data_IF_196654171697
#
_entry.id   IF_196654171697
#
_cell.length_a   1.000
_cell.length_b   1.000
_cell.length_c   1.000
_cell.angle_alpha   90.00
_cell.angle_beta   90.00
_cell.angle_gamma   90.00
#
_symmetry.space_group_name_H-M   'P 1'
#
loop_
_entity.id
_entity.type
_entity.pdbx_description
1 polymer ?
#
# COMPACT_ATOMS: atom_id res chain seq x y z
N UNK A 1 -7.52 41.17 31.13
CA UNK A 1 -7.32 39.68 30.81
C UNK A 1 -7.70 39.23 29.66
N UNK A 2 -6.75 39.48 28.76
CA UNK A 2 -6.88 38.67 27.42
C UNK A 2 -6.25 37.54 27.16
N UNK A 3 -6.49 36.73 27.10
CA UNK A 3 -5.55 35.29 26.53
C UNK A 3 -6.07 35.03 25.21
N UNK A 4 -4.55 35.69 24.31
CA UNK A 4 -4.20 35.36 22.83
C UNK A 4 -4.09 33.79 23.18
N UNK A 5 -4.81 32.96 22.13
CA UNK A 5 -4.50 31.91 22.08
C UNK A 5 -3.69 31.69 20.32
N UNK A 6 -1.92 31.12 21.18
CA UNK A 6 -1.04 30.63 19.81
C UNK A 6 -1.04 29.25 19.65
N UNK A 7 -2.34 29.22 18.37
CA UNK A 7 -2.40 28.43 17.54
C UNK A 7 -1.12 28.31 16.51
N UNK A 8 -0.24 27.22 17.16
CA UNK A 8 1.45 27.33 16.49
C UNK A 8 0.77 26.03 15.35
N UNK A 9 0.85 26.62 14.17
CA UNK A 9 0.30 26.06 12.84
C UNK A 9 1.94 25.45 12.51
N UNK A 10 1.70 24.02 12.91
CA UNK A 10 2.99 23.19 12.54
C UNK A 10 3.36 23.11 11.20
N UNK A 11 4.08 23.52 9.92
CA UNK A 11 3.85 23.30 8.86
C UNK A 11 4.30 21.83 8.31
N UNK A 12 3.19 21.28 8.68
CA UNK A 12 3.71 19.94 7.11
C UNK A 12 4.14 19.93 6.27
N UNK A 13 5.28 19.26 6.69
CA UNK A 13 6.39 19.10 5.21
C UNK A 13 5.66 18.09 4.11
N UNK A 14 5.65 18.68 3.13
CA UNK A 14 5.14 17.56 1.49
C UNK A 14 5.99 16.83 1.12
N UNK A 15 6.37 15.75 1.71
CA UNK A 15 7.15 14.61 0.72
C UNK A 15 7.20 14.72 -0.29
N UNK A 16 8.52 15.01 -1.28
CA UNK A 16 8.75 14.95 -2.41
C UNK A 16 8.12 13.85 -3.42
N UNK A 17 8.14 12.76 -2.81
CA UNK A 17 7.61 11.27 -3.07
C UNK A 17 6.37 11.28 -2.09
N UNK A 18 5.47 10.88 -3.07
CA UNK A 18 3.72 10.40 -2.20
C UNK A 18 3.44 8.55 -3.08
N UNK A 19 3.64 8.01 -2.19
CA UNK A 19 3.20 6.58 -3.05
C UNK A 19 1.50 6.96 -3.45
N UNK A 20 1.56 6.16 -4.68
CA UNK A 20 0.34 5.87 -5.04
C UNK A 20 -1.29 5.40 -4.11
N UNK A 21 -0.34 4.42 -3.69
CA UNK A 21 -1.50 3.25 -2.78
C UNK A 21 -0.97 3.35 -1.41
N UNK A 22 -1.19 3.44 0.24
CA UNK A 22 -1.09 3.31 0.99
C UNK A 22 0.10 1.72 1.38
N UNK A 23 -0.06 0.87 0.61
CA UNK A 23 0.39 -0.22 1.23
C UNK A 23 1.71 -0.25 0.17
N UNK A 24 2.22 0.68 -0.43
CA UNK A 24 3.34 0.53 -0.81
C UNK A 24 4.44 1.82 -0.06
N UNK A 25 5.79 1.20 0.41
CA UNK A 25 6.66 1.88 1.17
C UNK A 25 7.27 2.49 0.07
N UNK A 26 7.78 3.64 0.51
CA UNK A 26 8.73 4.59 -0.41
C UNK A 26 9.60 5.04 0.93
N UNK A 27 11.06 5.21 0.59
CA UNK A 27 12.17 5.67 1.20
C UNK A 27 13.54 4.78 0.46
N UNK A 28 14.07 4.58 2.16
CA UNK A 28 15.50 3.96 1.69
C UNK A 28 15.42 2.53 1.50
N UNK A 29 14.27 1.97 2.11
CA UNK A 29 13.73 0.44 2.14
C UNK A 29 12.19 0.39 1.02
N UNK A 30 12.12 0.39 -0.12
CA UNK A 30 10.89 0.71 -0.30
C UNK A 30 10.14 -0.94 -0.62
N UNK A 31 9.17 -0.97 -0.06
CA UNK A 31 8.53 -2.83 0.24
C UNK A 31 6.83 -2.70 0.03
N UNK A 32 6.39 -3.53 0.04
CA UNK A 32 4.86 -3.61 0.48
C UNK A 32 4.48 -4.61 1.48
N UNK A 33 3.85 -3.51 1.87
CA UNK A 33 3.16 -3.60 3.59
C UNK A 33 1.41 -4.30 3.21
N UNK A 34 0.98 -5.28 3.80
CA UNK A 34 -0.23 -5.66 4.12
C UNK A 34 -0.95 -5.69 5.58
N UNK A 35 -2.02 -5.18 5.58
CA UNK A 35 -2.79 -5.43 6.75
C UNK A 35 -3.14 -7.34 7.14
N UNK A 36 -2.49 -7.69 8.28
CA UNK A 36 -2.67 -8.95 8.57
C UNK A 36 -3.90 -8.92 9.72
N UNK A 37 -4.71 -10.07 9.87
CA UNK A 37 -5.58 -10.04 11.05
C UNK A 37 -5.30 -10.38 11.93
N UNK A 38 -4.97 -10.06 12.95
CA UNK A 38 -4.17 -10.54 14.46
C UNK A 38 -5.29 -12.23 14.64
N UNK A 39 -6.36 -12.66 14.20
CA UNK A 39 -7.48 -13.37 14.77
C UNK A 39 -7.02 -14.76 13.52
N UNK A 40 -6.88 -14.20 12.53
CA UNK A 40 -6.59 -15.39 11.43
C UNK A 40 -5.77 -15.73 10.37
N UNK A 41 -4.85 -14.46 10.51
CA UNK A 41 -3.48 -14.60 9.89
C UNK A 41 -3.97 -13.81 8.14
N UNK A 42 -5.13 -13.99 7.53
CA UNK A 42 -5.84 -13.35 6.43
C UNK A 42 -5.25 -11.77 6.55
N UNK A 43 -4.69 -11.81 5.34
CA UNK A 43 -3.75 -11.01 4.72
C UNK A 43 -4.59 -9.39 3.92
N UNK A 44 -4.36 -8.42 3.68
CA UNK A 44 -5.31 -7.70 2.94
C UNK A 44 -4.15 -6.47 2.64
N UNK A 45 -3.80 -5.74 0.80
CA UNK A 45 -3.45 -4.39 1.29
C UNK A 45 -3.72 -3.62 1.50
N UNK A 46 -5.13 -2.91 1.03
CA UNK A 46 -6.33 -1.68 1.56
C UNK A 46 -6.75 -2.25 3.32
N UNK A 47 -6.67 -0.86 3.85
CA UNK A 47 -7.51 -0.93 5.04
C UNK A 47 -8.70 -1.93 4.97
N UNK A 48 -9.20 -2.46 5.74
CA UNK A 48 -10.20 -2.75 6.19
C UNK A 48 -11.45 -2.61 7.49
N UNK A 49 -12.73 -2.75 7.65
CA UNK A 49 -13.03 -2.31 8.52
C UNK A 49 -13.10 -3.54 9.29
N UNK A 50 -13.42 -4.18 8.70
CA UNK A 50 -13.00 -6.28 9.38
C UNK A 50 -12.67 -7.06 8.54
N UNK A 51 -12.42 -8.08 8.78
CA UNK A 51 -11.30 -9.43 8.18
C UNK A 51 -12.20 -10.15 7.50
N UNK A 52 -12.13 -9.92 6.39
CA UNK A 52 -13.59 -10.82 5.61
C UNK A 52 -13.25 -12.54 5.45
N UNK A 53 -12.41 -13.15 6.19
CA UNK A 53 -12.34 -14.22 6.58
C UNK A 53 -12.84 -14.64 8.05
N UNK A 54 -12.86 -13.92 9.10
CA UNK A 54 -12.78 -14.55 10.64
C UNK A 54 -13.97 -13.30 11.32
N UNK A 55 -14.34 -11.74 10.39
CA UNK A 55 -15.18 -10.45 10.93
C UNK A 55 -14.18 -9.91 12.00
N UNK A 56 -12.95 -10.31 12.64
CA UNK A 56 -12.70 -9.74 13.51
C UNK A 56 -11.62 -8.34 13.00
N UNK A 57 -12.11 -7.23 14.18
CA UNK A 57 -11.16 -5.92 13.40
C UNK A 57 -9.89 -5.31 13.79
N UNK A 58 -9.46 -6.37 14.69
CA UNK A 58 -7.89 -6.20 14.72
C UNK A 58 -6.63 -6.37 13.76
N UNK A 59 -6.04 -5.67 12.99
CA UNK A 59 -4.94 -6.08 12.11
C UNK A 59 -3.76 -5.13 12.46
N UNK A 60 -2.64 -5.91 12.24
CA UNK A 60 -1.27 -5.55 12.09
C UNK A 60 -0.55 -5.25 10.49
N UNK A 61 0.57 -4.57 10.64
CA UNK A 61 1.09 -4.15 9.25
C UNK A 61 2.31 -5.44 9.82
N UNK A 62 2.20 -5.84 8.18
CA UNK A 62 3.08 -6.97 7.71
C UNK A 62 4.08 -6.46 6.59
N UNK A 63 5.67 -6.80 6.73
CA UNK A 63 6.20 -7.18 5.21
C UNK A 63 5.50 -7.93 4.50
N UNK A 64 5.37 -7.74 3.47
CA UNK A 64 5.13 -8.53 1.91
C UNK A 64 6.46 -9.28 1.62
N UNK A 65 6.55 -10.29 1.37
CA UNK A 65 7.44 -11.36 0.75
C UNK A 65 8.10 -10.71 -0.66
N UNK A 66 9.29 -10.86 -1.16
CA UNK A 66 9.98 -9.96 -2.27
C UNK A 66 9.80 -11.78 -3.26
N UNK A 67 9.13 -12.11 -2.92
CA UNK A 67 9.27 -13.64 -3.64
C UNK A 67 8.04 -14.24 -3.83
N UNK A 68 7.37 -14.40 -4.73
CA UNK A 68 5.68 -15.15 -5.29
C UNK A 68 5.73 -16.29 -6.56
N UNK A 69 5.05 -16.96 -6.61
CA UNK A 69 4.89 -17.28 -7.78
C UNK A 69 3.67 -17.02 -9.18
N UNK A 70 4.36 -17.08 -10.48
CA UNK A 70 3.57 -16.52 -11.31
C UNK A 70 2.29 -17.20 -11.29
N UNK A 71 0.92 -16.96 -11.37
CA UNK A 71 -0.30 -17.75 -11.05
C UNK A 71 -0.56 -17.89 -12.74
N UNK A 72 -0.91 -16.10 -12.81
CA UNK A 72 -1.48 -15.59 -14.76
C UNK A 72 -0.80 -14.62 -15.28
N UNK A 73 -0.64 -15.02 -16.57
CA UNK A 73 0.38 -13.49 -17.49
C UNK A 73 -0.53 -13.78 -18.08
N UNK A 74 -0.93 -12.28 -19.17
CA UNK A 74 -0.28 -11.77 -20.68
C UNK A 74 0.68 -10.91 -20.90
N UNK A 75 0.65 -11.35 -22.14
CA UNK A 75 1.86 -10.41 -23.19
C UNK A 75 1.04 -9.29 -23.78
N UNK A 76 1.54 -8.17 -23.33
CA UNK A 76 0.52 -6.75 -23.95
C UNK A 76 1.47 -6.30 -24.88
N UNK A 77 0.57 -6.07 -26.37
CA UNK A 77 1.26 -5.78 -27.58
C UNK A 77 1.03 -4.19 -27.86
N UNK A 78 -0.37 -3.72 -26.96
CA UNK A 78 -0.80 -2.47 -27.42
C UNK A 78 -1.38 -1.93 -25.94
N UNK A 79 -0.65 -0.64 -25.79
CA UNK A 79 -0.61 0.33 -24.84
C UNK A 79 -0.84 2.05 -24.69
N UNK A 80 -1.45 2.49 -23.65
CA UNK A 80 -1.45 3.49 -24.36
C UNK A 80 0.15 4.36 -24.51
N UNK A 81 0.09 5.65 -25.02
CA UNK A 81 1.04 5.98 -25.34
C UNK A 81 1.96 6.63 -24.06
N UNK A 82 3.48 6.15 -24.81
CA UNK A 82 4.46 6.56 -23.98
C UNK A 82 4.77 5.09 -23.19
N UNK A 83 4.27 4.13 -22.86
CA UNK A 83 4.42 3.15 -22.44
C UNK A 83 5.07 1.27 -23.85
N UNK A 84 6.15 1.64 -23.14
CA UNK A 84 6.97 0.74 -24.09
C UNK A 84 6.26 -0.56 -23.74
N UNK A 85 6.21 -1.05 -25.22
CA UNK A 85 5.71 -2.60 -25.45
C UNK A 85 6.66 -3.67 -26.27
N UNK A 86 6.82 -4.64 -26.24
CA UNK A 86 5.78 -5.27 -25.34
C UNK A 86 6.00 -6.18 -24.20
N UNK A 87 5.64 -5.69 -23.17
CA UNK A 87 5.26 -6.11 -21.68
C UNK A 87 4.67 -7.44 -21.01
N UNK A 88 4.67 -7.77 -19.83
CA UNK A 88 4.15 -8.87 -19.15
C UNK A 88 3.41 -8.67 -18.20
N UNK A 89 1.63 -8.53 -18.06
CA UNK A 89 1.10 -8.26 -17.15
C UNK A 89 0.96 -9.78 -16.30
N UNK A 90 0.72 -9.69 -14.98
CA UNK A 90 1.00 -10.61 -14.44
C UNK A 90 0.41 -10.68 -13.12
N UNK A 91 -0.38 -11.97 -12.41
CA UNK A 91 -0.58 -12.32 -11.45
C UNK A 91 0.09 -13.30 -10.32
N UNK A 92 0.68 -12.75 -9.66
CA UNK A 92 1.50 -13.71 -8.86
C UNK A 92 1.36 -14.07 -7.37
#
# INVERSE_FOLDING_TARGET
MTQEATEATEAVEIPTQLPIVDYLRIGDDPHLAANECAGCQARYFDRRNACARCGKEEFRSVRVADDATLRSFSVVYRAAPGIPVPYVSAIV
#
